data_IF_158920574790
#
_entry.id   IF_158920574790
#
_cell.length_a   1.000
_cell.length_b   1.000
_cell.length_c   1.000
_cell.angle_alpha   90.00
_cell.angle_beta   90.00
_cell.angle_gamma   90.00
#
_symmetry.space_group_name_H-M   'P 1'
#
loop_
_entity.id
_entity.type
_entity.pdbx_description
1 polymer ?
#
# COMPACT_ATOMS: atom_id res chain seq x y z
N UNK A 1 -19.69 -1.68 2.36
CA UNK A 1 -19.28 -2.40 4.33
C UNK A 1 -19.56 -1.78 5.92
N UNK A 2 -19.49 -2.57 6.38
CA UNK A 2 -19.25 -1.88 7.65
C UNK A 2 -18.04 -2.37 8.59
N UNK A 3 -17.85 -1.12 8.88
CA UNK A 3 -16.67 -0.56 10.09
C UNK A 3 -16.70 -1.60 11.45
N UNK A 4 -15.86 -2.67 11.61
CA UNK A 4 -15.84 -3.10 12.62
C UNK A 4 -14.26 -3.04 13.61
N UNK A 5 -14.54 -3.61 15.14
CA UNK A 5 -12.91 -3.90 15.54
C UNK A 5 -12.34 -4.97 14.99
N UNK A 6 -11.24 -4.85 14.70
CA UNK A 6 -10.37 -5.35 14.15
C UNK A 6 -10.03 -5.21 12.48
N UNK A 7 -11.34 -4.23 11.90
CA UNK A 7 -10.72 -3.74 10.37
C UNK A 7 -9.94 -3.03 10.69
N UNK A 8 -8.74 -3.36 9.02
CA UNK A 8 -7.45 -2.80 8.55
C UNK A 8 -8.34 -1.67 8.13
N UNK A 9 -7.52 -0.30 7.97
CA UNK A 9 -8.01 0.72 7.21
C UNK A 9 -6.39 1.45 7.18
N UNK A 10 -7.02 2.40 6.30
CA UNK A 10 -6.08 3.71 6.24
C UNK A 10 -6.68 4.87 6.87
N UNK A 11 -5.65 5.88 7.25
CA UNK A 11 -5.75 7.21 8.05
C UNK A 11 -5.14 8.14 7.13
N UNK A 12 -5.56 9.12 6.94
CA UNK A 12 -4.81 10.27 6.17
C UNK A 12 -3.52 10.85 7.51
N UNK A 13 -2.08 11.11 6.50
CA UNK A 13 -1.42 11.39 7.27
C UNK A 13 -0.60 12.43 6.93
N UNK A 14 0.04 13.29 7.41
CA UNK A 14 0.71 14.64 6.88
C UNK A 14 1.72 14.47 6.16
N UNK A 15 2.60 13.49 7.09
CA UNK A 15 4.01 13.18 6.17
C UNK A 15 4.08 11.90 5.04
N UNK A 16 2.82 10.99 5.55
CA UNK A 16 3.35 10.07 4.47
C UNK A 16 1.76 10.10 3.55
N UNK A 17 1.01 10.70 3.49
CA UNK A 17 -0.37 11.37 3.12
C UNK A 17 -0.93 9.83 3.63
N UNK A 18 -0.91 8.64 3.47
CA UNK A 18 -1.44 7.75 4.17
C UNK A 18 -0.82 6.89 5.38
N UNK A 19 -1.37 6.40 6.27
CA UNK A 19 -0.63 5.48 7.29
C UNK A 19 -1.82 4.66 7.60
N UNK A 20 -1.04 2.99 7.41
CA UNK A 20 -1.84 2.03 8.30
C UNK A 20 -2.33 1.93 9.56
N UNK A 21 -3.17 1.42 9.48
CA UNK A 21 -4.18 1.08 11.07
C UNK A 21 -5.50 0.20 11.07
N UNK A 22 -5.80 -0.28 12.61
CA UNK A 22 -6.22 -1.30 12.91
C UNK A 22 -7.53 -0.25 14.03
N UNK A 23 -8.57 -0.79 13.40
CA UNK A 23 -9.82 -0.07 14.50
C UNK A 23 -9.76 -0.77 15.69
N UNK A 24 -9.40 -0.65 16.61
CA UNK A 24 -9.56 -1.06 18.44
C UNK A 24 -10.66 -1.25 18.80
N UNK A 25 -11.50 0.11 18.71
CA UNK A 25 -12.59 0.67 19.29
C UNK A 25 -13.23 1.85 18.96
N UNK A 26 -15.05 2.23 19.13
CA UNK A 26 -16.03 3.29 18.96
C UNK A 26 -15.92 4.20 19.88
N UNK A 27 -15.89 5.46 20.07
CA UNK A 27 -15.65 6.78 20.76
C UNK A 27 -17.38 7.25 20.19
N UNK A 28 -18.94 6.73 20.46
CA UNK A 28 -19.71 7.73 20.03
C UNK A 28 -19.42 7.98 18.01
N UNK A 29 -19.04 8.88 17.61
CA UNK A 29 -19.15 8.80 16.78
C UNK A 29 -18.05 8.92 16.02
N UNK A 30 -16.69 9.01 16.18
CA UNK A 30 -15.52 8.78 16.20
C UNK A 30 -15.30 6.79 16.49
N UNK A 31 -14.07 6.51 15.98
CA UNK A 31 -13.39 5.43 15.75
C UNK A 31 -11.63 5.53 16.20
N UNK A 32 -11.58 4.62 17.35
CA UNK A 32 -10.32 4.56 17.33
C UNK A 32 -9.62 3.82 16.97
N UNK A 33 -8.02 4.46 16.34
CA UNK A 33 -7.20 3.44 15.72
C UNK A 33 -6.01 3.46 15.84
N UNK A 34 -5.49 1.90 15.94
CA UNK A 34 -3.91 2.06 16.78
C UNK A 34 -3.12 1.64 14.85
N UNK A 35 -2.42 2.74 14.87
CA UNK A 35 -1.76 3.48 13.61
C UNK A 35 -0.97 1.83 13.48
N UNK A 36 0.17 1.99 12.42
CA UNK A 36 1.19 0.67 12.21
C UNK A 36 2.35 1.09 13.41
N UNK A 37 2.63 2.71 13.93
CA UNK A 37 3.36 3.19 14.48
C UNK A 37 2.99 3.13 15.99
N UNK A 38 2.51 2.62 16.19
CA UNK A 38 1.76 1.86 17.77
C UNK A 38 1.31 3.32 18.64
N UNK A 39 0.52 4.51 17.74
CA UNK A 39 0.11 5.40 18.05
C UNK A 39 -1.43 5.54 18.26
N UNK A 40 -2.22 5.60 19.14
CA UNK A 40 -3.80 5.87 19.04
C UNK A 40 -4.07 6.97 18.51
N UNK A 41 -5.14 6.81 17.98
CA UNK A 41 -5.93 7.85 17.16
C UNK A 41 -6.99 8.00 17.39
N UNK A 42 -8.05 9.16 17.55
CA UNK A 42 -9.57 9.26 17.18
C UNK A 42 -9.44 9.88 15.55
N UNK A 43 -10.36 8.69 15.36
CA UNK A 43 -10.77 9.38 13.43
C UNK A 43 -12.46 8.99 13.43
N UNK A 44 -12.75 10.28 12.29
CA UNK A 44 -14.18 9.86 11.92
C UNK A 44 -14.66 8.49 11.31
N UNK A 45 -15.10 7.93 11.06
CA UNK A 45 -15.58 6.56 10.35
C UNK A 45 -15.64 6.53 8.89
N UNK A 46 -15.91 8.17 8.33
CA UNK A 46 -16.41 8.46 7.03
C UNK A 46 -14.89 8.88 6.34
N UNK A 47 -13.96 9.22 7.33
CA UNK A 47 -12.76 9.72 7.02
C UNK A 47 -11.97 8.05 6.61
N UNK A 48 -12.36 7.44 7.18
CA UNK A 48 -11.61 6.18 7.70
C UNK A 48 -11.83 5.01 6.02
N UNK A 49 -10.52 4.49 5.52
CA UNK A 49 -10.80 3.80 4.23
C UNK A 49 -10.38 2.37 4.18
N UNK A 50 -11.26 1.37 3.81
CA UNK A 50 -10.91 0.32 4.39
C UNK A 50 -9.81 -0.12 3.32
N UNK A 51 -8.91 -1.05 4.01
CA UNK A 51 -7.38 -1.34 3.59
C UNK A 51 -7.43 -2.83 3.46
N UNK A 52 -7.03 -3.81 2.39
CA UNK A 52 -6.87 -4.98 2.08
C UNK A 52 -5.79 -5.34 2.74
N UNK A 53 -6.44 -6.56 3.38
CA UNK A 53 -5.18 -7.55 4.79
C UNK A 53 -4.35 -8.79 3.59
N UNK A 54 -5.04 -8.64 2.38
CA UNK A 54 -4.06 -9.62 1.46
C UNK A 54 -3.06 -9.25 0.54
N UNK A 55 -3.26 -7.73 0.38
CA UNK A 55 -2.10 -6.89 -0.14
C UNK A 55 -1.28 -6.85 0.91
N UNK A 56 -0.82 -6.95 1.43
CA UNK A 56 0.14 -6.76 2.72
C UNK A 56 1.40 -8.17 2.22
N UNK A 57 1.12 -9.14 1.60
CA UNK A 57 1.83 -10.44 1.38
C UNK A 57 3.16 -10.16 0.13
N UNK A 58 2.90 -8.73 -0.43
CA UNK A 58 3.81 -9.03 -1.39
C UNK A 58 3.20 -7.70 -2.82
N UNK A 59 2.19 -7.12 -2.58
CA UNK A 59 1.55 -6.37 -3.31
C UNK A 59 1.22 -7.00 -4.65
N UNK A 60 0.11 -6.51 -5.27
CA UNK A 60 -0.52 -7.14 -6.53
C UNK A 60 -0.13 -7.08 -7.68
N UNK A 61 0.34 -7.97 -8.64
CA UNK A 61 0.62 -7.69 -9.86
C UNK A 61 -0.04 -7.12 -10.91
N UNK A 62 -1.56 -7.48 -10.87
CA UNK A 62 -2.72 -7.05 -11.16
C UNK A 62 -3.29 -6.35 -10.62
N UNK A 63 -3.34 -4.69 -10.83
CA UNK A 63 -4.19 -3.82 -10.00
C UNK A 63 -5.40 -3.95 -10.01
N UNK A 64 -6.41 -4.88 -10.84
CA UNK A 64 -7.86 -5.28 -10.83
C UNK A 64 -7.72 -6.52 -9.81
N UNK A 65 -7.11 -6.29 -8.91
CA UNK A 65 -7.11 -7.93 -8.09
C UNK A 65 -7.31 -6.85 -6.16
N UNK A 66 -6.83 -5.85 -6.42
CA UNK A 66 -7.30 -5.10 -5.07
C UNK A 66 -8.72 -5.26 -4.63
N UNK A 67 -9.31 -5.76 -3.28
CA UNK A 67 -10.14 -5.64 -3.25
C UNK A 67 -11.06 -4.08 -2.49
N UNK A 68 -10.28 -3.16 -2.57
CA UNK A 68 -10.58 -2.23 -2.49
C UNK A 68 -9.60 -0.76 -3.13
N UNK A 69 -10.36 -0.69 -4.40
CA UNK A 69 -9.53 0.03 -5.41
C UNK A 69 -9.71 1.94 -4.53
N UNK A 70 -8.75 2.17 -4.06
CA UNK A 70 -9.06 3.78 -3.21
C UNK A 70 -7.80 4.30 -3.06
N UNK A 71 -7.43 5.23 -2.87
CA UNK A 71 -6.16 6.37 -3.62
C UNK A 71 -5.43 6.06 -2.29
N UNK A 72 -5.07 5.54 -0.89
CA UNK A 72 -4.06 4.62 -0.50
C UNK A 72 -3.94 3.21 -0.73
N UNK A 73 -4.53 3.12 -1.75
CA UNK A 73 -3.98 0.96 -1.36
C UNK A 73 -3.36 1.03 -2.96
N UNK A 74 -3.89 1.90 -4.17
CA UNK A 74 -2.82 2.26 -5.25
C UNK A 74 -1.70 2.64 -4.88
N UNK A 75 -1.57 3.76 -3.70
CA UNK A 75 -0.32 4.58 -3.53
C UNK A 75 1.03 3.42 -2.64
N UNK A 76 -0.01 2.39 -1.58
CA UNK A 76 0.92 1.88 -0.86
C UNK A 76 1.42 0.26 -1.90
N UNK A 77 0.29 -0.08 -2.86
CA UNK A 77 0.37 -1.52 -3.89
C UNK A 77 1.90 -0.58 -4.92
N UNK A 78 2.01 0.62 -5.48
CA UNK A 78 3.11 0.88 -6.23
C UNK A 78 4.31 1.49 -5.24
N UNK A 79 3.83 1.64 -3.98
CA UNK A 79 5.61 1.58 -3.14
C UNK A 79 5.76 0.07 -2.81
N UNK A 80 5.06 -0.54 -2.55
CA UNK A 80 5.75 -1.82 -2.36
C UNK A 80 6.20 -2.43 -3.71
N UNK A 81 5.43 -2.67 -5.01
CA UNK A 81 6.23 -2.92 -6.36
C UNK A 81 7.60 -1.80 -6.46
N UNK A 82 7.63 -1.24 -6.40
CA UNK A 82 8.68 -0.15 -6.37
C UNK A 82 9.53 -0.73 -4.90
N UNK A 83 9.82 -0.57 -4.19
CA UNK A 83 10.38 -1.57 -2.79
C UNK A 83 10.80 -2.80 -3.31
N UNK A 84 10.19 -3.58 -3.81
CA UNK A 84 10.83 -5.06 -4.32
C UNK A 84 11.70 -4.93 -6.09
N UNK A 85 11.89 -3.55 -6.48
CA UNK A 85 12.56 -4.15 -7.55
C UNK A 85 11.22 -4.76 -8.59
N UNK A 86 10.31 -4.75 -7.82
CA UNK A 86 9.16 -5.71 -9.22
C UNK A 86 8.80 -3.89 -10.13
N UNK A 87 9.18 -2.89 -9.82
CA UNK A 87 9.50 -1.50 -11.52
C UNK A 87 9.68 -3.07 -12.55
N UNK A 88 9.32 -3.55 -13.04
CA UNK A 88 9.50 -3.74 -14.30
C UNK A 88 10.13 -2.92 -14.88
N UNK A 89 11.71 -2.91 -15.00
CA UNK A 89 12.53 -1.73 -15.83
C UNK A 89 12.37 -2.58 -17.03
N UNK A 90 11.64 -2.67 -17.59
CA UNK A 90 11.47 -2.90 -19.18
C UNK A 90 13.08 -3.96 -19.34
N UNK A 91 13.06 -5.21 -19.12
CA UNK A 91 14.20 -5.83 -19.81
C UNK A 91 14.34 -5.13 -21.43
N UNK A 92 14.00 -4.60 -21.99
CA UNK A 92 14.51 -4.04 -23.08
C UNK A 92 15.07 -3.07 -22.82
N UNK A 93 15.76 -2.53 -21.74
CA UNK A 93 17.59 -2.06 -21.80
C UNK A 93 18.73 -2.63 -21.11
N UNK A 94 17.76 -3.94 -20.82
CA UNK A 94 18.97 -4.86 -19.83
C UNK A 94 19.49 -5.81 -21.20
N UNK A 95 18.84 -5.80 -22.20
CA UNK A 95 19.10 -6.89 -23.22
C UNK A 95 20.08 -6.05 -24.08
N UNK A 96 19.70 -4.78 -24.26
CA UNK A 96 20.41 -3.96 -25.25
C UNK A 96 21.39 -3.26 -24.62
N UNK A 97 22.05 -3.48 -23.18
CA UNK A 97 23.09 -3.31 -22.53
C UNK A 97 24.51 -4.37 -23.06
N UNK A 98 23.49 -5.46 -22.65
CA UNK A 98 24.62 -6.77 -22.74
C UNK A 98 25.18 -6.69 -24.29
N UNK A 99 24.37 -7.12 -25.35
CA UNK A 99 24.74 -6.82 -26.48
C UNK A 99 25.26 -6.38 -27.28
N UNK A 100 25.46 -4.52 -26.42
CA UNK A 100 26.66 -3.43 -26.80
C UNK A 100 27.97 -3.57 -25.91
N UNK A 101 28.15 -4.49 -25.07
CA UNK A 101 29.19 -4.66 -24.36
C UNK A 101 30.07 -6.27 -25.09
N UNK A 102 29.56 -7.04 -25.62
CA UNK A 102 29.80 -8.29 -26.31
C UNK A 102 30.44 -8.44 -27.42
N UNK A 103 30.52 -7.02 -28.08
CA UNK A 103 31.56 -7.04 -29.19
C UNK A 103 33.03 -6.01 -29.05
N UNK A 104 33.73 -6.81 -28.05
CA UNK A 104 35.12 -6.45 -27.53
C UNK A 104 35.41 -7.49 -26.68
N UNK A 105 36.05 -8.89 -27.11
CA UNK A 105 37.19 -8.99 -26.74
C UNK A 105 37.06 -10.31 -27.67
N UNK A 106 38.63 -10.46 -28.23
CA UNK A 106 38.86 -11.43 -29.15
C UNK A 106 37.42 -12.34 -29.93
#
# INVERSE_FOLDING_TARGET
MSLRKGSKVWVEDRDTAWVAGEITGFAGKHVQVVTEFGKQILAFAEKLLLRDADADYGGVDDMTKLAYLNEPGVLDNLKKRYALNEIYVSDIFHIKLENLFDDRND
#
